data_IF_709336804192
#
_entry.id   IF_709336804192
#
_cell.length_a   1.000
_cell.length_b   1.000
_cell.length_c   1.000
_cell.angle_alpha   90.00
_cell.angle_beta   90.00
_cell.angle_gamma   90.00
#
_symmetry.space_group_name_H-M   'P 1'
#
loop_
_entity.id
_entity.type
_entity.pdbx_description
1 polymer ?
#
# COMPACT_ATOMS: atom_id res chain seq x y z
N UNK A 1 -20.61 24.09 24.15
CA UNK A 1 -19.28 23.80 23.79
C UNK A 1 -19.54 22.78 22.78
N UNK A 2 -19.49 23.00 21.93
CA UNK A 2 -19.25 22.90 20.12
C UNK A 2 -17.80 22.20 20.29
N UNK A 3 -17.86 20.70 19.62
CA UNK A 3 -16.60 20.31 18.64
C UNK A 3 -17.20 19.41 17.59
N UNK A 4 -17.43 20.20 16.84
CA UNK A 4 -17.90 19.80 15.42
C UNK A 4 -16.54 19.59 14.71
N UNK A 5 -16.56 18.01 14.27
CA UNK A 5 -16.05 17.84 12.85
C UNK A 5 -14.21 17.80 12.57
N UNK A 6 -13.28 17.18 12.78
CA UNK A 6 -11.84 17.20 12.13
C UNK A 6 -11.48 16.11 12.47
N UNK A 7 -10.44 14.77 11.67
CA UNK A 7 -10.70 15.07 10.70
C UNK A 7 -10.26 12.55 10.92
N UNK A 8 -10.53 12.44 9.03
CA UNK A 8 -10.49 11.02 8.80
C UNK A 8 -8.92 10.54 9.82
N UNK A 9 -8.41 9.14 10.11
CA UNK A 9 -7.48 8.76 10.39
C UNK A 9 -6.73 8.45 8.62
N UNK A 10 -5.85 9.50 8.02
CA UNK A 10 -5.13 9.02 7.17
C UNK A 10 -3.93 7.91 7.68
N UNK A 11 -3.33 8.08 9.07
CA UNK A 11 -2.66 7.35 9.20
C UNK A 11 -2.48 5.75 9.39
N UNK A 12 -4.07 5.32 10.25
CA UNK A 12 -4.24 4.18 10.39
C UNK A 12 -4.44 3.53 8.79
N UNK A 13 -4.94 4.10 8.31
CA UNK A 13 -5.15 3.36 6.87
C UNK A 13 -3.21 3.23 5.50
N UNK A 14 -2.84 4.32 6.01
CA UNK A 14 -1.27 4.47 5.36
C UNK A 14 -0.19 3.22 6.21
N UNK A 15 -1.39 3.69 7.40
CA UNK A 15 0.43 2.19 8.37
C UNK A 15 0.04 0.73 7.54
N UNK A 16 -1.72 0.67 8.01
CA UNK A 16 -2.16 -1.29 6.84
C UNK A 16 -2.02 -1.34 5.90
N UNK A 17 -1.81 0.03 5.12
CA UNK A 17 -1.07 -0.64 3.42
C UNK A 17 0.47 -0.80 3.77
N UNK A 18 0.90 -0.27 4.79
CA UNK A 18 2.79 -0.90 4.93
C UNK A 18 3.06 -1.61 5.46
N UNK A 19 2.11 -1.81 6.67
CA UNK A 19 2.27 -3.52 7.55
C UNK A 19 1.71 -4.85 6.09
N UNK A 20 0.88 -4.33 5.67
CA UNK A 20 -0.10 -5.51 4.76
C UNK A 20 1.00 -5.55 3.67
N UNK A 21 1.70 -4.88 3.03
CA UNK A 21 2.58 -4.90 2.22
C UNK A 21 4.39 -5.34 2.48
N UNK A 22 4.25 -4.86 3.17
CA UNK A 22 5.93 -5.61 4.23
C UNK A 22 5.63 -6.97 4.31
N UNK A 23 4.52 -7.63 5.11
CA UNK A 23 4.01 -8.74 5.32
C UNK A 23 3.98 -9.76 4.14
N UNK A 24 3.49 -9.27 2.97
CA UNK A 24 3.13 -10.20 1.51
C UNK A 24 4.68 -10.04 0.63
N UNK A 25 5.62 -9.00 1.12
CA UNK A 25 6.92 -8.13 -0.47
C UNK A 25 7.68 -9.21 0.27
N UNK A 26 8.33 -10.53 1.12
CA UNK A 26 8.94 -11.86 0.75
C UNK A 26 8.32 -12.74 -0.01
N UNK A 27 6.90 -12.79 -0.15
CA UNK A 27 6.23 -13.75 -1.36
C UNK A 27 6.14 -13.22 -2.44
N UNK A 28 6.87 -11.85 -3.12
CA UNK A 28 6.41 -11.28 -4.02
C UNK A 28 5.06 -10.47 -4.33
N UNK A 29 4.65 -10.36 -3.00
CA UNK A 29 3.44 -8.93 -3.25
C UNK A 29 1.83 -9.94 -3.12
N UNK A 30 1.12 -9.22 -2.16
CA UNK A 30 -0.52 -9.48 -1.98
C UNK A 30 -0.99 -9.54 -3.63
N UNK A 31 -1.94 -10.98 -3.04
CA UNK A 31 -2.48 -11.24 -4.29
C UNK A 31 -3.39 -10.29 -4.50
N UNK A 32 -4.05 -10.24 -5.76
CA UNK A 32 -6.08 -9.27 -6.17
C UNK A 32 -6.60 -9.73 -5.03
N UNK A 33 -7.04 -10.66 -5.03
CA UNK A 33 -8.01 -11.50 -3.94
C UNK A 33 -7.66 -11.14 -2.53
N UNK A 34 -6.41 -11.06 -2.10
CA UNK A 34 -6.20 -10.63 -0.92
C UNK A 34 -6.44 -9.37 -0.49
N UNK A 35 -6.58 -8.49 -1.57
CA UNK A 35 -5.96 -7.16 -1.54
C UNK A 35 -7.84 -6.43 -1.70
N UNK A 36 -8.24 -7.06 -2.40
CA UNK A 36 -10.24 -7.16 -2.14
C UNK A 36 -10.47 -7.39 -1.22
N UNK A 37 -10.32 -8.38 -0.93
CA UNK A 37 -10.83 -8.90 0.73
C UNK A 37 -10.38 -7.83 1.75
N UNK A 38 -9.17 -7.24 1.88
CA UNK A 38 -8.68 -6.64 3.19
C UNK A 38 -9.02 -4.96 3.05
N UNK A 39 -9.32 -4.64 1.68
CA UNK A 39 -9.01 -3.36 1.50
C UNK A 39 -10.46 -2.69 0.27
N UNK A 40 -11.07 -3.74 -0.24
CA UNK A 40 -12.10 -3.42 -1.09
C UNK A 40 -11.76 -2.73 -2.43
N UNK A 41 -10.23 -2.57 -2.64
CA UNK A 41 -9.87 -1.62 -4.02
C UNK A 41 -8.99 -3.23 -4.74
N UNK A 42 -8.81 -2.80 -5.76
CA UNK A 42 -7.73 -3.69 -6.96
C UNK A 42 -6.64 -3.49 -6.39
N UNK A 43 -5.41 -4.71 -7.03
CA UNK A 43 -4.00 -4.39 -6.93
C UNK A 43 -3.39 -3.47 -7.27
N UNK A 44 -4.19 -2.89 -8.30
CA UNK A 44 -3.35 -1.76 -9.53
C UNK A 44 -3.69 0.05 -8.33
N UNK A 45 -4.41 -0.02 -7.49
CA UNK A 45 -5.58 1.11 -6.90
C UNK A 45 -4.52 0.72 -5.55
N UNK A 46 -4.32 -0.53 -5.14
CA UNK A 46 -3.63 -0.51 -3.87
C UNK A 46 -1.84 -0.26 -3.82
N UNK A 47 -1.48 -0.60 -5.15
CA UNK A 47 0.26 -0.05 -5.13
C UNK A 47 0.29 1.50 -5.30
N UNK A 48 -0.64 2.03 -6.73
CA UNK A 48 -0.89 3.42 -6.03
C UNK A 48 -0.93 4.12 -5.06
N UNK A 49 -1.48 3.86 -3.97
CA UNK A 49 -2.11 4.11 -2.92
C UNK A 49 -0.88 4.12 -1.62
N UNK A 50 -0.19 2.78 -1.94
CA UNK A 50 1.23 2.53 -1.08
C UNK A 50 2.33 3.77 -1.40
N UNK A 51 2.45 3.67 -2.83
CA UNK A 51 3.52 4.86 -3.48
C UNK A 51 3.09 6.46 -2.87
N UNK A 52 1.63 6.63 -2.86
CA UNK A 52 1.43 7.97 -2.24
C UNK A 52 1.87 8.17 -0.55
N UNK A 53 1.57 6.74 0.33
CA UNK A 53 1.98 7.06 1.83
C UNK A 53 3.26 6.76 1.90
N UNK A 54 4.11 6.02 1.29
CA UNK A 54 5.70 5.69 1.80
C UNK A 54 6.06 7.20 1.73
N UNK A 55 5.90 7.94 1.31
CA UNK A 55 7.21 9.16 1.23
C UNK A 55 6.22 10.14 2.56
N UNK A 56 4.97 9.80 2.60
CA UNK A 56 4.72 10.14 3.98
C UNK A 56 4.56 9.73 5.44
N UNK A 57 5.22 8.24 5.32
CA UNK A 57 5.97 7.41 6.45
C UNK A 57 7.03 7.80 6.23
N UNK A 58 7.65 6.98 7.80
CA UNK A 58 9.37 7.12 8.23
C UNK A 58 9.58 5.64 7.85
N UNK A 59 9.09 5.18 6.24
CA UNK A 59 9.29 3.86 5.97
C UNK A 59 11.29 4.06 5.47
N UNK A 60 11.64 3.55 6.05
CA UNK A 60 13.46 3.68 5.72
C UNK A 60 13.96 2.44 3.89
N UNK A 61 15.20 2.81 3.44
CA UNK A 61 15.15 2.74 2.37
C UNK A 61 15.41 1.21 1.95
N UNK A 62 15.48 0.56 2.99
CA UNK A 62 15.42 -1.19 2.39
C UNK A 62 14.04 -1.54 2.82
N UNK A 63 13.35 -1.28 3.87
CA UNK A 63 11.89 -1.38 3.48
C UNK A 63 11.08 -0.86 2.12
N UNK A 64 11.59 0.41 1.46
CA UNK A 64 11.06 0.68 0.52
C UNK A 64 11.48 0.00 -0.72
N UNK A 65 12.61 -0.62 -1.05
CA UNK A 65 13.33 -1.76 -1.97
C UNK A 65 12.80 -2.85 -1.67
N UNK A 66 12.03 -3.27 -1.01
CA UNK A 66 11.83 -4.28 -0.95
C UNK A 66 10.34 -4.24 -1.17
N UNK A 67 9.19 -3.39 -0.90
CA UNK A 67 7.84 -3.17 -1.49
C UNK A 67 8.24 -2.99 -2.82
N UNK A 68 9.83 -2.33 -3.53
CA UNK A 68 9.29 -1.70 -4.56
C UNK A 68 9.73 -2.80 -5.90
N UNK A 69 10.30 -4.35 -4.86
CA UNK A 69 10.79 -5.33 -5.68
C UNK A 69 9.33 -6.32 -5.37
N UNK A 70 8.38 -5.92 -4.70
CA UNK A 70 6.85 -6.88 -4.53
C UNK A 70 5.69 -6.00 -5.62
N UNK A 71 6.19 -4.84 -5.45
CA UNK A 71 4.64 -3.98 -5.18
C UNK A 71 5.29 -2.70 -6.79
N UNK A 72 5.84 -3.41 -7.83
CA UNK A 72 6.46 -2.36 -8.98
C UNK A 72 5.44 -1.47 -9.65
N UNK A 73 5.22 -0.55 -9.57
CA UNK A 73 4.35 0.59 -9.81
C UNK A 73 3.67 0.53 -11.57
N UNK A 74 4.69 -0.11 -11.61
CA UNK A 74 5.10 -0.63 -13.73
C UNK A 74 3.67 -1.68 -13.85
N UNK A 75 2.67 -1.34 -14.19
CA UNK A 75 1.76 -2.15 -14.78
C UNK A 75 2.00 -1.96 -15.95
N UNK A 76 1.56 -2.90 -17.16
CA UNK A 76 1.24 -4.47 -17.58
C UNK A 76 2.55 -5.18 -17.91
N UNK A 77 3.14 -6.00 -18.24
CA UNK A 77 3.91 -6.48 -18.96
C UNK A 77 2.88 -7.40 -19.63
N UNK A 78 2.30 -6.62 -21.05
CA UNK A 78 1.81 -7.51 -22.39
C UNK A 78 3.87 -7.76 -22.74
N UNK A 79 3.68 -8.71 -22.69
CA UNK A 79 4.55 -9.52 -23.54
C UNK A 79 4.02 -10.29 -24.75
N UNK A 80 4.11 -9.81 -25.70
CA UNK A 80 3.42 -10.55 -27.04
C UNK A 80 4.72 -11.17 -27.42
#
# INVERSE_FOLDING_TARGET
MDVGRNGKHPDNEAQRLIEFAGRWAPYGGATGEEILVNFGMTSLRFVERLWQVIPESTCDQEEIRSLASAYPLDRPTNRS
#
